data_IF_371723997048
#
_entry.id   IF_371723997048
#
_cell.length_a   1.000
_cell.length_b   1.000
_cell.length_c   1.000
_cell.angle_alpha   90.00
_cell.angle_beta   90.00
_cell.angle_gamma   90.00
#
_symmetry.space_group_name_H-M   'P 1'
#
loop_
_entity.id
_entity.type
_entity.pdbx_description
1 polymer ?
#
# COMPACT_ATOMS: atom_id res chain seq x y z
N UNK A 1 -48.50 32.37 -40.14
CA UNK A 1 -48.10 30.82 -39.47
C UNK A 1 -46.71 30.75 -40.18
N UNK A 2 -45.45 31.50 -39.39
CA UNK A 2 -44.48 30.98 -39.86
C UNK A 2 -43.74 29.73 -39.35
N UNK A 3 -43.52 28.74 -40.47
CA UNK A 3 -42.86 27.61 -39.68
C UNK A 3 -41.38 27.67 -39.60
N UNK A 4 -40.82 27.88 -38.61
CA UNK A 4 -39.29 28.08 -38.18
C UNK A 4 -38.87 26.57 -39.02
N UNK A 5 -38.09 26.35 -40.29
CA UNK A 5 -36.79 25.67 -40.49
C UNK A 5 -36.30 25.06 -39.45
N UNK A 6 -36.32 23.67 -38.87
CA UNK A 6 -35.30 22.90 -37.76
C UNK A 6 -34.04 23.10 -38.69
N UNK A 7 -33.02 24.10 -38.35
CA UNK A 7 -32.04 24.34 -38.53
C UNK A 7 -31.26 22.65 -37.99
N UNK A 8 -30.88 21.56 -38.77
CA UNK A 8 -30.36 20.36 -37.64
C UNK A 8 -28.60 20.63 -37.50
N UNK A 9 -28.36 20.57 -37.05
CA UNK A 9 -26.21 20.20 -36.74
C UNK A 9 -26.18 19.38 -38.09
N UNK A 10 -25.17 20.17 -38.66
CA UNK A 10 -24.47 19.13 -39.97
C UNK A 10 -24.32 17.80 -39.60
N UNK A 11 -24.55 16.72 -39.96
CA UNK A 11 -24.70 15.62 -39.74
C UNK A 11 -22.89 14.96 -39.33
N UNK A 12 -22.34 15.65 -40.23
CA UNK A 12 -21.20 15.60 -40.41
C UNK A 12 -20.43 16.42 -39.09
N UNK A 13 -20.38 17.35 -38.70
CA UNK A 13 -20.30 18.31 -37.47
C UNK A 13 -20.30 17.14 -36.63
N UNK A 14 -21.41 16.93 -36.12
CA UNK A 14 -21.97 16.15 -34.87
C UNK A 14 -21.34 14.79 -34.60
N UNK A 15 -20.46 14.18 -35.69
CA UNK A 15 -20.36 12.59 -35.52
C UNK A 15 -18.46 13.55 -35.01
N UNK A 16 -18.23 14.24 -35.90
CA UNK A 16 -16.55 14.43 -35.30
C UNK A 16 -16.87 15.36 -33.67
N UNK A 17 -18.06 15.67 -33.40
CA UNK A 17 -17.87 16.10 -32.01
C UNK A 17 -18.04 14.94 -31.28
N UNK A 18 -19.00 14.10 -31.39
CA UNK A 18 -19.04 12.71 -30.68
C UNK A 18 -17.79 12.43 -30.20
N UNK A 19 -17.32 11.87 -31.60
CA UNK A 19 -16.00 10.72 -31.69
C UNK A 19 -14.88 11.64 -30.59
N UNK A 20 -14.84 13.04 -30.95
CA UNK A 20 -13.82 13.96 -30.16
C UNK A 20 -14.02 13.64 -28.34
N UNK A 21 -15.19 14.07 -27.99
CA UNK A 21 -15.83 13.60 -26.47
C UNK A 21 -15.28 12.65 -26.17
N UNK A 22 -15.86 11.76 -27.02
CA UNK A 22 -15.73 10.52 -26.69
C UNK A 22 -14.12 10.01 -26.59
N UNK A 23 -13.19 9.89 -27.17
CA UNK A 23 -11.61 9.72 -27.53
C UNK A 23 -11.31 10.35 -25.84
N UNK A 24 -12.21 11.99 -25.38
CA UNK A 24 -11.58 12.51 -24.28
C UNK A 24 -12.25 11.77 -23.13
N UNK A 25 -12.93 11.39 -23.45
CA UNK A 25 -13.26 10.92 -21.59
C UNK A 25 -12.90 9.52 -22.10
N UNK A 26 -12.97 8.48 -22.72
CA UNK A 26 -12.15 7.74 -22.37
C UNK A 26 -10.46 7.66 -22.12
N UNK A 27 -9.97 8.52 -22.62
CA UNK A 27 -8.39 8.69 -22.01
C UNK A 27 -8.37 9.30 -20.49
N UNK A 28 -9.45 10.33 -19.99
CA UNK A 28 -9.84 10.46 -19.01
C UNK A 28 -10.33 9.43 -17.71
N UNK A 29 -11.21 8.69 -18.43
CA UNK A 29 -11.48 7.36 -17.32
C UNK A 29 -10.25 6.26 -17.15
N UNK A 30 -9.67 6.37 -18.62
CA UNK A 30 -8.43 5.60 -18.37
C UNK A 30 -7.22 5.81 -17.34
N UNK A 31 -7.19 6.76 -17.49
CA UNK A 31 -6.14 7.67 -16.38
C UNK A 31 -6.81 7.27 -14.67
N UNK A 32 -7.61 8.10 -14.87
CA UNK A 32 -8.74 8.09 -13.53
C UNK A 32 -8.66 6.29 -12.83
N UNK A 33 -8.70 5.65 -13.74
CA UNK A 33 -8.44 4.31 -13.53
C UNK A 33 -7.15 3.62 -12.73
N UNK A 34 -6.51 3.89 -13.88
CA UNK A 34 -4.90 3.94 -13.39
C UNK A 34 -4.19 4.44 -12.16
N UNK A 35 -5.10 5.58 -11.45
CA UNK A 35 -4.90 6.27 -10.59
C UNK A 35 -5.51 5.01 -9.00
N UNK A 36 -6.64 4.89 -9.40
CA UNK A 36 -7.31 3.76 -8.00
C UNK A 36 -6.31 2.48 -8.50
N UNK A 37 -5.77 1.83 -9.13
CA UNK A 37 -5.01 0.36 -9.45
C UNK A 37 -3.73 0.95 -8.32
N UNK A 38 -3.08 2.17 -8.84
CA UNK A 38 -1.92 2.55 -7.49
C UNK A 38 -1.70 2.73 -6.56
N UNK A 39 -3.43 2.72 -6.00
CA UNK A 39 -3.87 2.87 -4.34
C UNK A 39 -4.03 1.49 -4.10
N UNK A 40 -4.88 0.74 -4.77
CA UNK A 40 -5.41 -0.40 -4.42
C UNK A 40 -4.55 -1.85 -4.28
N UNK A 41 -3.54 -1.65 -5.60
CA UNK A 41 -2.24 -2.22 -5.83
C UNK A 41 -1.00 -2.47 -5.13
N UNK A 42 -1.31 -1.47 -3.58
CA UNK A 42 0.00 -1.05 -3.25
C UNK A 42 -0.46 -1.65 -1.59
N UNK A 43 0.17 -2.94 -0.99
CA UNK A 43 0.05 -3.63 0.59
C UNK A 43 0.90 -3.31 1.06
N UNK A 44 1.17 -3.41 2.32
CA UNK A 44 1.75 -3.30 3.41
C UNK A 44 1.91 -5.08 3.85
N UNK A 45 2.77 -5.82 4.19
CA UNK A 45 3.28 -6.60 4.35
C UNK A 45 4.61 -6.91 4.77
N UNK A 46 4.92 -7.75 6.65
CA UNK A 46 6.25 -7.63 6.88
C UNK A 46 5.82 -9.18 7.00
N UNK A 47 7.08 -10.06 6.99
CA UNK A 47 7.38 -11.55 7.49
C UNK A 47 8.63 -11.44 8.46
N UNK A 48 8.19 -12.39 9.23
CA UNK A 48 9.26 -12.62 10.41
C UNK A 48 10.06 -13.94 9.48
N UNK A 49 11.26 -13.83 9.22
CA UNK A 49 11.97 -14.71 8.87
C UNK A 49 12.35 -15.94 10.38
N UNK A 50 12.72 -14.94 11.05
CA UNK A 50 13.86 -15.83 12.04
C UNK A 50 13.59 -14.90 13.79
N UNK A 51 13.69 -15.61 14.72
CA UNK A 51 13.32 -14.90 16.19
C UNK A 51 14.18 -15.65 16.75
N UNK A 52 15.15 -15.20 17.31
CA UNK A 52 16.74 -15.85 18.05
C UNK A 52 16.64 -15.21 19.01
N UNK A 53 16.56 -15.99 20.69
CA UNK A 53 16.59 -15.39 21.76
C UNK A 53 18.38 -15.26 22.33
N UNK A 54 19.19 -13.99 22.30
CA UNK A 54 20.32 -13.94 22.51
C UNK A 54 20.41 -13.39 24.36
N UNK A 55 19.73 -13.05 25.17
CA UNK A 55 19.70 -13.35 26.45
C UNK A 55 18.17 -13.42 27.50
N UNK A 56 17.82 -13.67 28.36
CA UNK A 56 16.69 -13.49 29.38
C UNK A 56 15.50 -13.01 28.88
N UNK A 57 16.56 -11.19 28.58
CA UNK A 57 15.25 -10.52 27.99
C UNK A 57 15.59 -10.11 26.41
N UNK A 58 15.82 -10.28 25.97
CA UNK A 58 16.45 -10.08 24.02
C UNK A 58 16.57 -10.98 23.50
N UNK A 59 15.88 -10.46 22.44
CA UNK A 59 15.72 -11.17 21.23
C UNK A 59 15.72 -10.33 19.94
N UNK A 60 16.39 -11.17 18.92
CA UNK A 60 17.15 -10.96 17.31
C UNK A 60 16.04 -11.37 16.68
N UNK A 61 14.96 -10.28 15.62
CA UNK A 61 14.01 -10.59 15.03
C UNK A 61 14.66 -10.21 13.44
N UNK A 62 14.89 -10.78 12.64
CA UNK A 62 15.01 -10.68 11.21
C UNK A 62 13.56 -10.63 10.72
N UNK A 63 13.39 -9.48 10.24
CA UNK A 63 11.94 -9.47 9.64
C UNK A 63 12.45 -8.74 8.12
N UNK A 64 11.56 -9.13 6.98
CA UNK A 64 11.31 -8.85 5.90
C UNK A 64 9.84 -8.31 5.57
N UNK A 65 10.31 -6.96 4.60
CA UNK A 65 9.00 -6.44 3.53
C UNK A 65 8.89 -7.32 2.67
N UNK A 66 7.91 -8.21 2.68
CA UNK A 66 7.41 -9.06 1.55
C UNK A 66 5.65 -8.06 0.77
N UNK A 67 5.62 -6.51 1.43
CA UNK A 67 4.74 -5.82 0.65
C UNK A 67 5.27 -5.38 -0.82
N UNK A 68 4.71 -4.29 -1.03
CA UNK A 68 4.58 -3.58 -2.25
C UNK A 68 4.87 -1.90 -1.78
N UNK A 69 5.31 -1.47 -0.76
CA UNK A 69 5.23 -0.37 -0.28
C UNK A 69 6.26 -0.60 0.97
N UNK A 70 6.82 0.78 1.56
CA UNK A 70 7.82 0.73 2.41
C UNK A 70 6.89 0.76 3.62
N UNK A 71 7.26 0.23 4.71
CA UNK A 71 6.53 -0.25 5.95
C UNK A 71 7.49 0.30 7.50
N UNK A 72 6.26 0.45 8.40
CA UNK A 72 7.48 1.19 9.55
C UNK A 72 6.93 0.16 10.21
N UNK A 73 8.05 0.00 11.79
CA UNK A 73 7.82 -0.91 12.54
C UNK A 73 7.37 -0.35 13.53
N UNK A 74 5.93 -0.53 14.45
CA UNK A 74 5.80 0.39 15.16
C UNK A 74 5.31 -0.29 16.65
N UNK A 75 5.46 -1.59 16.37
CA UNK A 75 5.63 -2.41 18.31
C UNK A 75 5.43 -3.46 17.59
N UNK A 76 6.28 -4.36 18.52
CA UNK A 76 6.46 -6.06 18.81
C UNK A 76 5.54 -6.85 20.04
N UNK A 77 4.89 -7.76 19.63
CA UNK A 77 4.18 -8.21 20.27
C UNK A 77 4.51 -9.41 20.56
N UNK A 78 4.76 -10.37 22.13
CA UNK A 78 5.05 -12.03 22.01
C UNK A 78 4.25 -12.08 22.64
N UNK A 79 3.39 -13.88 22.29
CA UNK A 79 2.69 -13.92 23.22
C UNK A 79 1.31 -13.03 23.88
N UNK A 80 1.07 -12.12 22.81
CA UNK A 80 -0.20 -11.36 23.45
C UNK A 80 0.67 -10.24 24.34
N UNK A 81 1.99 -9.89 24.80
CA UNK A 81 2.02 -9.25 25.69
C UNK A 81 2.96 -8.21 24.83
N UNK A 82 2.76 -6.84 25.47
CA UNK A 82 3.25 -5.50 24.46
C UNK A 82 4.59 -5.46 25.22
N UNK A 83 5.39 -5.50 24.42
CA UNK A 83 7.23 -6.05 24.85
C UNK A 83 7.75 -4.95 24.97
N UNK A 84 7.67 -4.10 23.69
CA UNK A 84 8.15 -2.40 24.05
C UNK A 84 7.78 -1.50 22.53
N UNK A 85 7.43 -0.54 22.46
CA UNK A 85 8.03 0.43 21.20
C UNK A 85 9.42 0.15 20.71
N UNK A 86 9.38 0.40 19.21
CA UNK A 86 10.69 0.04 18.32
C UNK A 86 10.96 1.73 18.49
N UNK A 87 11.91 1.17 19.47
CA UNK A 87 13.06 2.53 19.69
C UNK A 87 13.77 2.89 18.20
N UNK A 88 13.49 4.03 17.41
CA UNK A 88 13.89 4.58 16.29
C UNK A 88 12.68 4.15 15.01
N UNK A 89 12.35 4.79 14.12
CA UNK A 89 10.89 4.49 13.13
C UNK A 89 12.22 3.89 11.85
N UNK A 90 12.29 2.55 12.32
CA UNK A 90 12.55 1.57 10.98
C UNK A 90 12.27 1.57 9.94
N UNK A 91 12.17 2.46 9.07
CA UNK A 91 11.78 2.00 7.45
C UNK A 91 11.92 1.24 7.18
N UNK A 92 11.48 -0.34 6.57
CA UNK A 92 11.92 -1.29 5.53
C UNK A 92 11.00 -0.86 4.40
N UNK A 93 12.34 -0.65 2.72
CA UNK A 93 11.77 -0.56 2.15
C UNK A 93 11.02 -2.33 1.18
N UNK A 94 10.57 -1.57 0.38
CA UNK A 94 10.32 -2.95 -0.21
C UNK A 94 11.06 -3.73 -0.91
N UNK A 95 10.95 -5.41 -0.42
CA UNK A 95 12.18 -6.40 -0.60
C UNK A 95 13.37 -6.63 0.35
N UNK A 96 13.69 -4.98 1.06
CA UNK A 96 14.74 -5.07 2.54
C UNK A 96 14.09 -6.18 3.80
N UNK A 97 15.29 -6.63 4.29
CA UNK A 97 15.72 -7.25 5.34
C UNK A 97 15.88 -6.68 6.50
N UNK A 98 15.55 -6.46 7.41
CA UNK A 98 16.33 -5.70 8.77
C UNK A 98 16.25 -7.14 9.72
N UNK A 99 17.24 -6.76 10.97
CA UNK A 99 17.22 -7.55 11.88
C UNK A 99 17.00 -6.51 13.07
N UNK A 100 15.94 -6.51 14.15
CA UNK A 100 15.72 -5.60 15.01
C UNK A 100 16.07 -6.51 16.22
N UNK A 101 16.72 -5.42 16.77
CA UNK A 101 16.67 -6.03 18.60
C UNK A 101 15.20 -5.38 19.23
N UNK A 102 14.87 -6.72 20.05
CA UNK A 102 13.85 -6.75 20.89
C UNK A 102 14.02 -6.89 22.11
N UNK A 103 13.66 -5.70 23.14
CA UNK A 103 13.96 -6.47 24.89
C UNK A 103 12.40 -6.52 25.51
N UNK A 104 12.10 -7.46 26.26
CA UNK A 104 11.16 -7.60 27.08
C UNK A 104 12.03 -7.17 28.54
N UNK A 105 10.68 -6.35 29.73
CA UNK A 105 10.51 -6.61 30.51
C UNK A 105 11.21 -7.86 31.59
N UNK A 106 10.64 -9.28 30.94
CA UNK A 106 10.53 -9.86 31.99
C UNK A 106 11.16 -11.34 31.31
N UNK A 107 11.58 -12.31 31.34
CA UNK A 107 12.21 -13.38 30.39
C UNK A 107 10.37 -14.52 30.38
N UNK A 108 10.64 -14.55 28.70
CA UNK A 108 9.67 -15.81 28.50
C UNK A 108 9.48 -16.99 29.11
N UNK A 109 8.34 -18.15 29.34
CA UNK A 109 8.41 -18.93 29.79
C UNK A 109 9.43 -19.88 29.45
N UNK A 110 10.22 -20.82 29.53
CA UNK A 110 10.92 -22.37 28.77
C UNK A 110 10.46 -22.80 28.27
N UNK A 111 10.70 -22.92 27.06
CA UNK A 111 10.31 -24.01 26.11
C UNK A 111 9.80 -23.07 24.74
N UNK A 112 9.91 -21.36 24.64
CA UNK A 112 9.52 -20.93 22.92
C UNK A 112 11.06 -20.42 22.56
#
# INVERSE_FOLDING_TARGET
>A
MMKRGKAGINPVIATVILVAVAIVIAIAVAFWASGLVGAFTRFEKLEIISSVMKSQTEFEVRIRNTGSTATSLIQVVINGQFVADVTGTTTLESGETRICGVTVSTSPPAGV
#
